data_IF_434358341568
#
_entry.id   IF_434358341568
#
_cell.length_a   1.000
_cell.length_b   1.000
_cell.length_c   1.000
_cell.angle_alpha   90.00
_cell.angle_beta   90.00
_cell.angle_gamma   90.00
#
_symmetry.space_group_name_H-M   'P 1'
#
loop_
_entity.id
_entity.type
_entity.pdbx_description
1 polymer ?
#
# COMPACT_ATOMS: atom_id res chain seq x y z
N UNK A 1 -0.62 26.19 3.64
CA UNK A 1 -0.58 24.84 2.70
C UNK A 1 0.49 23.69 3.37
N UNK A 2 -0.15 22.59 4.24
CA UNK A 2 0.68 21.73 4.73
C UNK A 2 0.56 20.28 4.23
N UNK A 3 1.20 19.22 3.95
CA UNK A 3 0.92 18.14 3.38
C UNK A 3 1.34 17.10 4.46
N UNK A 4 0.46 16.38 5.07
CA UNK A 4 0.60 14.91 6.55
C UNK A 4 0.01 13.80 5.80
N UNK A 5 1.54 12.93 5.80
CA UNK A 5 1.66 11.50 5.70
C UNK A 5 1.07 10.47 7.40
N UNK A 6 0.08 9.62 6.72
CA UNK A 6 -0.46 9.05 7.82
C UNK A 6 0.13 7.39 7.43
N UNK A 7 0.48 6.80 8.28
CA UNK A 7 0.48 5.07 8.04
C UNK A 7 -0.63 4.84 7.87
N UNK A 8 -0.35 3.41 8.34
CA UNK A 8 -1.87 2.37 7.68
C UNK A 8 -3.17 2.60 9.07
N UNK A 9 -4.18 3.14 8.68
CA UNK A 9 -5.07 3.46 9.23
C UNK A 9 -5.95 2.20 9.80
N UNK A 10 -6.02 1.31 8.74
CA UNK A 10 -6.83 0.13 9.39
C UNK A 10 -8.01 0.17 10.42
N UNK A 11 -8.94 0.63 9.68
CA UNK A 11 -10.46 1.14 10.08
C UNK A 11 -10.51 2.03 11.22
N UNK A 12 -9.10 2.17 12.17
CA UNK A 12 -9.72 2.96 13.05
C UNK A 12 -9.91 4.51 12.96
N UNK A 13 -11.16 4.43 12.91
CA UNK A 13 -11.41 5.98 11.95
C UNK A 13 -11.57 7.50 13.59
N UNK A 14 -11.89 6.95 14.41
CA UNK A 14 -11.99 7.98 15.66
C UNK A 14 -10.46 8.15 16.19
N UNK A 15 -9.32 6.90 15.72
CA UNK A 15 -8.08 7.93 16.16
C UNK A 15 -7.58 8.65 14.87
N UNK A 16 -8.21 8.29 13.89
CA UNK A 16 -7.81 9.50 12.71
C UNK A 16 -8.08 10.37 12.93
N UNK A 17 -10.02 10.37 13.11
CA UNK A 17 -10.21 12.18 13.79
C UNK A 17 -9.72 12.67 14.98
N UNK A 18 -8.81 12.08 15.58
CA UNK A 18 -8.34 12.82 17.05
C UNK A 18 -7.05 13.30 16.62
N UNK A 19 -6.73 12.55 15.53
CA UNK A 19 -5.08 12.69 14.87
C UNK A 19 -5.55 14.45 13.82
N UNK A 20 -6.30 14.73 12.80
CA UNK A 20 -6.58 15.29 12.00
C UNK A 20 -6.90 17.10 12.87
N UNK A 21 -7.97 16.68 14.13
CA UNK A 21 -7.49 17.58 15.04
C UNK A 21 -6.83 18.01 15.88
N UNK A 22 -5.93 17.36 16.46
CA UNK A 22 -4.57 17.72 17.06
C UNK A 22 -3.71 18.25 16.06
N UNK A 23 -3.53 17.83 14.66
CA UNK A 23 -2.56 18.46 13.50
C UNK A 23 -3.22 19.79 12.88
N UNK A 24 -4.41 20.32 13.47
CA UNK A 24 -5.30 21.11 12.96
C UNK A 24 -5.60 21.00 11.25
N UNK A 25 -6.07 19.37 10.76
CA UNK A 25 -6.42 19.95 9.53
C UNK A 25 -7.03 20.42 8.84
N UNK A 26 -6.82 21.29 7.96
CA UNK A 26 -7.96 22.17 7.48
C UNK A 26 -7.70 21.60 5.69
N UNK A 27 -8.75 21.06 5.53
CA UNK A 27 -9.14 20.47 4.02
C UNK A 27 -9.33 21.90 3.13
N UNK A 28 -9.57 22.76 3.19
CA UNK A 28 -9.51 23.40 2.03
C UNK A 28 -7.83 24.42 1.79
N UNK A 29 -7.08 23.87 2.43
CA UNK A 29 -5.43 24.42 2.75
C UNK A 29 -4.72 23.30 2.41
N UNK A 30 -5.00 22.71 2.93
CA UNK A 30 -3.83 21.24 3.28
C UNK A 30 -4.10 20.16 2.68
N UNK A 31 -3.16 18.69 2.25
CA UNK A 31 -3.61 17.41 1.60
C UNK A 31 -2.78 16.42 3.01
N UNK A 32 -3.64 15.21 3.07
CA UNK A 32 -2.99 14.33 3.70
C UNK A 32 -3.03 13.37 2.21
N UNK A 33 -1.60 12.93 3.04
CA UNK A 33 -0.72 11.72 1.82
C UNK A 33 -1.09 9.90 2.93
N UNK A 34 -1.26 8.86 2.07
CA UNK A 34 -1.87 7.81 3.35
C UNK A 34 -1.81 6.74 2.72
N UNK A 35 -0.89 6.24 3.36
CA UNK A 35 0.21 5.01 2.63
C UNK A 35 -0.48 3.57 2.32
N UNK A 36 -1.44 3.76 2.40
CA UNK A 36 -2.74 2.87 2.19
C UNK A 36 -3.34 1.90 3.46
N UNK A 37 -3.63 0.70 3.60
CA UNK A 37 -4.38 -0.31 4.49
C UNK A 37 -5.24 0.71 5.29
N UNK A 38 -6.02 1.15 4.58
CA UNK A 38 -7.58 1.94 4.79
C UNK A 38 -8.74 1.68 5.84
N UNK A 39 -8.50 -0.19 5.13
CA UNK A 39 -9.64 -0.78 6.03
C UNK A 39 -9.01 -1.94 6.68
N UNK A 40 -9.85 -2.78 7.21
CA UNK A 40 -9.50 -4.15 8.27
C UNK A 40 -9.11 -3.54 10.03
N UNK A 41 -9.24 -4.99 10.26
CA UNK A 41 -8.15 -4.82 11.56
C UNK A 41 -9.19 -4.08 12.71
N UNK A 42 -9.16 -2.86 12.81
CA UNK A 42 -10.43 -1.74 13.14
C UNK A 42 -11.93 -1.98 12.95
N UNK A 43 -12.48 -1.15 14.18
CA UNK A 43 -14.03 -1.09 13.71
C UNK A 43 -14.36 -0.72 12.87
N UNK A 44 -14.18 0.57 12.12
CA UNK A 44 -14.95 1.06 11.44
C UNK A 44 -14.03 1.77 9.69
N UNK A 45 -14.05 0.40 9.23
CA UNK A 45 -13.34 0.58 7.78
C UNK A 45 -14.33 1.60 6.86
N UNK A 46 -15.68 0.88 7.26
CA UNK A 46 -16.60 1.86 6.16
C UNK A 46 -16.85 3.56 6.55
N UNK A 47 -16.58 4.30 7.87
CA UNK A 47 -16.50 5.80 7.97
C UNK A 47 -15.11 5.74 7.76
N UNK A 48 -13.90 5.22 7.33
CA UNK A 48 -12.24 5.76 7.18
C UNK A 48 -12.50 5.67 5.74
N UNK A 49 -12.95 4.57 4.95
CA UNK A 49 -13.71 4.94 3.20
C UNK A 49 -13.90 6.02 2.86
N UNK A 50 -15.49 6.14 3.50
CA UNK A 50 -16.55 7.56 3.29
C UNK A 50 -15.81 8.69 3.45
N UNK A 51 -14.80 8.84 4.44
CA UNK A 51 -14.08 9.79 5.17
C UNK A 51 -12.90 10.28 4.33
N UNK A 52 -12.02 9.46 3.62
CA UNK A 52 -10.84 9.69 2.84
C UNK A 52 -11.84 10.06 1.23
N UNK A 53 -12.67 9.03 1.05
CA UNK A 53 -13.86 9.52 -0.44
C UNK A 53 -14.08 10.87 -0.30
N UNK A 54 -15.26 11.41 0.87
CA UNK A 54 -15.21 12.67 0.64
C UNK A 54 -14.10 14.25 0.84
N UNK A 55 -12.57 13.79 0.67
CA UNK A 55 -11.57 14.47 1.22
C UNK A 55 -11.69 14.52 -0.37
N UNK A 56 -11.87 14.32 -1.41
CA UNK A 56 -11.57 14.28 -2.50
C UNK A 56 -9.57 14.22 -3.07
N UNK A 57 -9.20 15.34 -3.34
CA UNK A 57 -8.40 15.89 -4.27
C UNK A 57 -7.51 16.01 -3.13
N UNK A 58 -7.91 16.50 -1.82
CA UNK A 58 -7.29 16.80 -0.82
C UNK A 58 -6.93 15.36 0.58
N UNK A 59 -7.09 13.97 -0.31
CA UNK A 59 -6.56 13.65 -0.22
C UNK A 59 -5.52 12.01 -0.99
N UNK A 60 -4.38 12.25 -1.29
CA UNK A 60 -4.07 11.14 -2.03
C UNK A 60 -3.61 9.90 -0.92
N UNK A 61 -3.81 8.61 -1.65
CA UNK A 61 -4.16 7.79 -0.91
C UNK A 61 -3.26 6.39 -1.94
N UNK A 62 -2.57 5.58 -1.33
CA UNK A 62 -1.72 4.09 -2.25
C UNK A 62 -2.70 3.34 -2.02
N UNK A 63 -2.89 2.23 -2.76
CA UNK A 63 -3.31 0.85 -1.98
C UNK A 63 -2.46 -0.30 -1.50
N UNK A 64 -3.28 -0.28 -0.27
CA UNK A 64 -1.99 -1.48 0.89
C UNK A 64 -2.92 -3.15 0.61
N UNK A 65 -2.26 -3.86 1.21
CA UNK A 65 -2.60 -5.41 1.33
C UNK A 65 -3.87 -5.45 1.46
N UNK A 66 -4.05 -5.48 2.41
CA UNK A 66 -5.92 -4.96 2.81
C UNK A 66 -6.57 -4.36 2.22
N UNK A 67 -6.83 -3.25 1.60
CA UNK A 67 -7.32 -2.56 0.24
C UNK A 67 -7.91 -3.47 -0.63
N UNK A 68 -6.47 -4.03 -1.52
CA UNK A 68 -6.86 -4.78 -1.89
C UNK A 68 -7.40 -6.63 -1.76
N UNK A 69 -7.18 -6.58 -0.39
CA UNK A 69 -7.82 -7.78 -0.13
C UNK A 69 -9.44 -7.89 -0.06
N UNK A 70 -10.17 -6.50 0.43
CA UNK A 70 -11.40 -6.23 0.35
C UNK A 70 -11.91 -6.32 -1.00
N UNK A 71 -11.16 -5.54 -1.87
CA UNK A 71 -11.83 -5.58 -3.36
C UNK A 71 -11.62 -7.09 -3.70
N UNK A 72 -10.63 -7.71 -3.21
CA UNK A 72 -10.79 -9.57 -3.96
C UNK A 72 -11.66 -10.05 -2.74
N UNK A 73 -12.04 -9.94 -2.36
CA UNK A 73 -13.36 -10.45 -1.16
C UNK A 73 -14.66 -9.92 -2.45
N UNK A 74 -15.33 -8.72 -2.28
CA UNK A 74 -15.88 -8.25 -2.86
C UNK A 74 -15.95 -8.35 -4.67
N UNK A 75 -14.77 -9.26 -5.10
CA UNK A 75 -14.97 -9.59 -6.84
C UNK A 75 -15.31 -10.81 -6.42
N UNK A 76 -15.27 -11.54 -5.45
CA UNK A 76 -15.80 -13.11 -5.23
C UNK A 76 -14.63 -13.92 -5.48
N UNK A 77 -12.77 -13.39 -5.72
CA UNK A 77 -11.84 -13.84 -5.49
C UNK A 77 -11.04 -14.79 -4.38
N UNK A 78 -11.34 -13.60 -3.21
CA UNK A 78 -11.20 -14.10 -2.09
C UNK A 78 -12.11 -14.56 -1.08
N UNK A 79 -11.72 -15.11 -0.01
CA UNK A 79 -12.61 -15.66 1.23
C UNK A 79 -11.95 -14.46 2.43
N UNK A 80 -13.43 -14.13 3.52
CA UNK A 80 -12.75 -13.60 4.19
C UNK A 80 -12.20 -14.46 4.98
N UNK A 81 -10.48 -13.88 6.05
CA UNK A 81 -10.12 -14.67 6.80
C UNK A 81 -10.84 -14.46 8.17
N UNK A 82 -10.53 -15.30 9.36
CA UNK A 82 -10.65 -15.39 10.69
C UNK A 82 -10.27 -13.94 11.04
N UNK A 83 -10.63 -13.10 11.59
CA UNK A 83 -10.23 -11.65 12.64
C UNK A 83 -10.67 -10.58 11.11
N UNK A 84 -10.76 -11.02 10.04
CA UNK A 84 -11.32 -9.70 9.27
C UNK A 84 -12.35 -8.86 9.56
N UNK A 85 -12.71 -7.13 9.71
CA UNK A 85 -13.02 -6.56 10.19
C UNK A 85 -14.58 -5.86 8.70
N UNK A 86 -14.53 -6.08 7.56
CA UNK A 86 -15.01 -6.19 6.60
C UNK A 86 -16.46 -5.96 6.35
N UNK A 87 -16.78 -6.82 6.87
CA UNK A 87 -18.58 -6.81 6.77
C UNK A 87 -19.40 -5.63 6.46
N UNK A 88 -18.82 -4.57 7.45
CA UNK A 88 -20.29 -2.92 7.44
C UNK A 88 -19.45 -2.41 5.83
N UNK A 89 -18.84 -2.74 5.32
CA UNK A 89 -18.08 -1.93 4.27
C UNK A 89 -18.89 -3.57 2.49
N UNK A 90 -19.05 -4.50 3.20
CA UNK A 90 -19.62 -5.60 1.95
C UNK A 90 -20.71 -5.25 1.92
N UNK A 91 -21.40 -4.51 3.16
CA UNK A 91 -23.28 -4.90 3.12
C UNK A 91 -23.72 -2.97 3.14
N UNK A 92 -22.22 -2.56 3.28
CA UNK A 92 -22.79 -1.14 3.15
C UNK A 92 -23.95 -0.59 1.79
N UNK A 93 -24.78 0.32 1.99
CA UNK A 93 -26.03 0.69 0.86
C UNK A 93 -25.19 1.11 -0.89
N UNK A 94 -23.98 1.66 0.11
CA UNK A 94 -22.88 2.85 -1.08
C UNK A 94 -21.90 1.83 -1.57
N UNK A 95 -21.81 0.19 -0.63
CA UNK A 95 -20.68 -0.77 -1.21
C UNK A 95 -20.37 -0.48 -2.46
N UNK A 96 -20.66 -0.47 -3.71
CA UNK A 96 -20.48 -0.09 -5.07
C UNK A 96 -19.71 0.95 -5.42
N UNK A 97 -19.87 1.98 -4.77
CA UNK A 97 -19.51 2.97 -5.00
C UNK A 97 -18.09 3.32 -4.04
N UNK A 98 -18.62 2.99 -2.96
CA UNK A 98 -16.75 3.28 -2.53
C UNK A 98 -15.84 1.89 -2.93
N UNK A 99 -16.40 0.78 -3.34
CA UNK A 99 -15.65 -0.31 -3.81
C UNK A 99 -15.11 0.20 -5.45
N UNK A 100 -15.28 0.63 -6.13
CA UNK A 100 -15.33 1.22 -7.39
C UNK A 100 -14.39 2.54 -7.30
N UNK A 101 -14.57 3.89 -6.32
CA UNK A 101 -13.67 4.63 -6.20
C UNK A 101 -12.45 3.90 -5.12
N UNK A 102 -12.46 3.19 -4.46
CA UNK A 102 -10.81 2.27 -3.72
C UNK A 102 -10.28 1.46 -5.06
N UNK A 103 -10.89 1.13 -6.03
CA UNK A 103 -10.21 0.28 -7.02
C UNK A 103 -9.55 1.34 -8.10
N UNK A 104 -9.95 2.46 -8.10
CA UNK A 104 -9.09 3.41 -8.78
C UNK A 104 -8.10 4.10 -8.06
N UNK A 105 -7.68 3.92 -7.08
CA UNK A 105 -6.78 4.59 -6.30
C UNK A 105 -5.61 4.00 -6.61
N UNK A 106 -4.29 4.69 -6.33
CA UNK A 106 -2.67 4.22 -6.62
C UNK A 106 -2.02 3.20 -6.47
N UNK A 107 -1.09 2.42 -6.65
CA UNK A 107 -0.23 2.02 -5.90
C UNK A 107 1.15 2.59 -5.70
N UNK A 108 1.22 3.58 -6.07
CA UNK A 108 2.15 4.42 -6.07
C UNK A 108 2.02 6.30 -6.31
N UNK A 109 2.45 6.83 -6.03
CA UNK A 109 2.64 8.54 -5.93
C UNK A 109 3.83 9.02 -5.72
N UNK A 110 4.43 9.79 -6.73
CA UNK A 110 5.47 10.75 -6.67
C UNK A 110 5.07 12.05 -7.20
N UNK A 111 5.95 13.04 -5.69
CA UNK A 111 5.63 14.54 -5.83
C UNK A 111 6.82 15.16 -5.16
N UNK A 112 7.48 16.26 -5.72
CA UNK A 112 8.40 16.79 -5.16
C UNK A 112 9.93 16.40 -4.46
N UNK A 113 9.72 15.03 -4.85
CA UNK A 113 10.65 14.49 -4.48
C UNK A 113 10.64 13.16 -3.45
N UNK A 114 9.75 13.62 -2.97
CA UNK A 114 8.84 12.09 -2.20
C UNK A 114 8.15 11.14 -3.08
N UNK A 115 8.39 9.85 -2.87
CA UNK A 115 7.41 8.63 -3.34
C UNK A 115 6.78 8.35 -2.11
N UNK A 116 4.94 7.98 -2.18
CA UNK A 116 4.06 7.00 -1.63
C UNK A 116 4.21 5.73 -2.04
N UNK A 117 4.28 4.98 -1.39
CA UNK A 117 3.91 3.47 -1.50
C UNK A 117 3.81 2.52 0.02
N UNK A 118 2.64 1.57 -0.11
CA UNK A 118 2.56 1.15 1.08
C UNK A 118 3.74 0.31 1.46
N UNK A 119 4.29 -0.55 0.66
CA UNK A 119 5.59 -1.23 1.35
C UNK A 119 6.58 -1.07 0.63
N UNK A 120 6.94 -0.88 -0.18
CA UNK A 120 8.36 -0.77 -1.04
C UNK A 120 8.26 -1.05 -2.23
N UNK A 121 9.84 -0.74 -2.84
CA UNK A 121 10.49 -0.53 -3.72
C UNK A 121 11.62 -1.75 -3.99
N UNK A 122 11.46 -2.45 -4.96
CA UNK A 122 13.30 -3.44 -5.51
C UNK A 122 14.03 -2.72 -5.73
N UNK A 123 15.32 -3.06 -5.58
CA UNK A 123 16.18 -2.46 -5.53
C UNK A 123 16.52 -2.11 -7.14
N UNK A 124 16.31 -2.64 -8.05
CA UNK A 124 16.53 -2.78 -9.55
C UNK A 124 15.28 -1.44 -10.00
N UNK A 125 14.75 -1.00 -9.43
CA UNK A 125 13.14 -0.08 -9.74
C UNK A 125 14.10 1.01 -9.62
N UNK A 126 13.66 1.92 -10.60
CA UNK A 126 14.17 3.78 -10.61
C UNK A 126 12.78 4.03 -10.51
N UNK A 127 12.22 5.28 -9.94
CA UNK A 127 11.14 6.06 -9.37
C UNK A 127 10.02 5.63 -10.92
N UNK A 128 10.84 6.00 -11.68
CA UNK A 128 9.77 6.42 -12.87
C UNK A 128 9.71 4.68 -13.50
N UNK A 129 10.62 3.75 -13.61
CA UNK A 129 10.30 2.25 -13.78
C UNK A 129 9.06 2.25 -13.09
N UNK A 130 8.95 2.28 -11.50
CA UNK A 130 8.42 1.91 -10.60
C UNK A 130 6.83 2.31 -10.95
N UNK A 131 6.63 4.00 -11.25
CA UNK A 131 5.15 4.09 -11.49
C UNK A 131 4.60 3.76 -12.78
N UNK A 132 5.42 3.41 -13.57
CA UNK A 132 5.27 3.12 -15.01
C UNK A 132 4.83 1.30 -14.85
N UNK A 133 5.31 0.66 -14.01
CA UNK A 133 4.87 -1.01 -13.24
C UNK A 133 3.80 -1.26 -12.35
N UNK A 134 3.62 0.27 -11.36
CA UNK A 134 2.17 0.44 -10.77
C UNK A 134 0.81 1.05 -11.65
N UNK A 135 1.53 1.55 -12.94
CA UNK A 135 0.36 1.99 -13.80
C UNK A 135 -0.14 0.69 -14.22
N UNK A 136 0.65 -0.70 -14.44
CA UNK A 136 0.03 -2.02 -15.07
C UNK A 136 -0.91 -2.57 -14.29
N UNK A 137 -0.55 -2.44 -12.99
CA UNK A 137 -1.64 -3.23 -12.12
C UNK A 137 -2.68 -2.01 -12.06
N UNK A 138 -2.57 -0.99 -12.07
CA UNK A 138 -3.86 0.03 -11.93
C UNK A 138 -4.28 -0.11 -12.76
N UNK A 139 -4.09 -0.42 -13.91
CA UNK A 139 -4.92 -0.48 -15.42
C UNK A 139 -5.44 -2.02 -14.97
N UNK A 140 -5.00 -2.91 -14.83
CA UNK A 140 -5.55 -4.16 -14.13
C UNK A 140 -6.64 -4.21 -13.25
N UNK A 141 -6.52 -3.15 -12.55
CA UNK A 141 -7.70 -3.20 -11.06
C UNK A 141 -9.03 -2.32 -12.00
N UNK A 142 -8.80 -1.39 -13.09
CA UNK A 142 -9.87 -0.37 -13.56
C UNK A 142 -10.54 -1.03 -14.14
N UNK A 143 -10.15 -2.29 -15.17
CA UNK A 143 -10.49 -2.74 -16.23
C UNK A 143 -11.57 -3.12 -15.39
N UNK A 144 -12.28 -3.87 -16.91
CA UNK A 144 -13.45 -4.64 -16.79
C UNK A 144 -13.48 -6.20 -16.55
N UNK A 145 -12.37 -6.74 -16.63
CA UNK A 145 -11.95 -8.19 -16.28
C UNK A 145 -10.97 -7.75 -15.30
N UNK A 146 -11.28 -7.08 -14.11
CA UNK A 146 -10.20 -7.19 -13.13
C UNK A 146 -10.39 -7.61 -11.88
N UNK A 147 -11.73 -9.02 -11.96
CA UNK A 147 -11.81 -9.92 -11.33
C UNK A 147 -10.90 -11.25 -11.23
N UNK A 148 -10.32 -10.72 -12.75
CA UNK A 148 -9.00 -12.07 -13.44
C UNK A 148 -8.03 -11.80 -12.30
N UNK A 149 -7.67 -10.32 -12.35
CA UNK A 149 -6.84 -10.15 -11.92
C UNK A 149 -6.79 -10.63 -10.20
N UNK A 150 -7.44 -10.21 -9.45
CA UNK A 150 -7.88 -10.69 -8.03
C UNK A 150 -7.70 -12.68 -7.74
N UNK A 151 -8.20 -13.22 -9.00
CA UNK A 151 -7.56 -14.62 -9.13
C UNK A 151 -6.45 -15.50 -9.01
N UNK A 152 -5.39 -14.19 -9.65
CA UNK A 152 -4.13 -14.47 -9.29
C UNK A 152 -3.43 -13.49 -9.02
N UNK A 153 -3.58 -12.68 -8.54
CA UNK A 153 -2.94 -11.87 -7.45
C UNK A 153 -2.08 -12.66 -6.58
N UNK A 154 -2.93 -13.36 -5.74
CA UNK A 154 -2.42 -14.25 -4.62
C UNK A 154 -1.32 -15.27 -5.24
N UNK A 155 -0.34 -15.26 -3.91
CA UNK A 155 0.70 -16.35 -4.20
C UNK A 155 2.43 -15.51 -3.88
N UNK A 156 3.35 -16.18 -3.74
CA UNK A 156 4.45 -15.96 -3.43
C UNK A 156 5.82 -15.85 -4.72
N UNK A 157 5.40 -16.58 -5.95
CA UNK A 157 6.03 -16.26 -6.77
C UNK A 157 5.24 -16.05 -8.05
N UNK A 158 6.53 -15.88 -8.61
CA UNK A 158 7.88 -15.62 -8.75
C UNK A 158 8.41 -14.70 -7.82
N UNK A 159 9.20 -14.66 -7.15
CA UNK A 159 10.02 -13.76 -5.62
C UNK A 159 10.66 -12.71 -6.08
N UNK A 160 11.36 -12.86 -7.03
CA UNK A 160 12.00 -11.62 -7.90
C UNK A 160 11.48 -11.01 -8.97
N UNK A 161 12.16 -9.68 -9.52
CA UNK A 161 12.08 -9.24 -10.46
C UNK A 161 12.60 -9.34 -12.08
N UNK A 162 12.24 -9.39 -13.16
CA UNK A 162 12.60 -10.11 -14.41
C UNK A 162 12.08 -9.76 -15.22
N UNK A 163 12.80 -8.25 -16.54
CA UNK A 163 11.93 -7.82 -17.19
C UNK A 163 11.41 -8.49 -18.23
N UNK A 164 11.49 -10.15 -18.28
CA UNK A 164 11.18 -11.09 -19.36
C UNK A 164 9.73 -11.74 -18.62
N UNK A 165 9.34 -10.97 -17.09
CA UNK A 165 8.19 -11.32 -17.07
C UNK A 165 6.80 -11.31 -17.55
N UNK A 166 5.64 -12.05 -18.09
CA UNK A 166 4.40 -10.85 -18.54
C UNK A 166 2.99 -11.52 -17.85
N UNK A 167 1.88 -11.15 -18.32
CA UNK A 167 1.13 -11.56 -18.03
C UNK A 167 0.29 -11.55 -16.01
N UNK A 168 -0.27 -12.14 -16.08
CA UNK A 168 -0.22 -12.11 -13.89
C UNK A 168 0.78 -12.58 -13.08
N UNK A 169 1.96 -13.30 -14.17
CA UNK A 169 3.11 -13.21 -12.91
C UNK A 169 3.71 -12.06 -12.72
N UNK A 170 3.90 -11.21 -13.84
CA UNK A 170 4.49 -10.17 -13.70
C UNK A 170 3.98 -8.85 -12.40
N UNK A 171 2.31 -9.05 -12.80
CA UNK A 171 1.23 -8.09 -12.00
C UNK A 171 1.65 -8.56 -10.84
N UNK A 172 1.39 -9.23 -10.45
CA UNK A 172 1.82 -10.41 -8.94
C UNK A 172 2.93 -10.07 -8.44
N UNK A 173 4.16 -10.29 -9.58
CA UNK A 173 5.50 -9.33 -8.48
C UNK A 173 5.04 -7.99 -8.44
N UNK A 174 4.87 -7.05 -9.39
CA UNK A 174 4.36 -5.95 -8.75
C UNK A 174 4.11 -5.32 -7.74
N UNK A 175 2.45 -6.07 -7.48
CA UNK A 175 1.42 -5.74 -6.33
C UNK A 175 2.31 -6.23 -5.30
N UNK A 176 3.07 -7.53 -5.19
CA UNK A 176 3.73 -8.11 -3.97
C UNK A 176 4.86 -6.99 -3.65
N UNK A 177 5.90 -6.14 -4.19
CA UNK A 177 6.53 -5.42 -4.22
C UNK A 177 5.92 -4.21 -3.65
N UNK A 178 5.08 -3.50 -4.23
CA UNK A 178 4.73 -2.22 -3.32
C UNK A 178 3.45 -2.44 -2.37
N UNK A 179 2.79 -3.86 -2.41
CA UNK A 179 1.63 -3.87 -1.30
C UNK A 179 2.26 -4.95 -0.07
N UNK A 180 3.78 -5.75 -0.47
CA UNK A 180 3.53 -6.36 0.35
C UNK A 180 5.04 -6.79 0.97
N UNK A 181 6.36 -6.26 0.44
CA UNK A 181 7.46 -6.30 0.65
C UNK A 181 7.81 -5.82 1.70
N UNK A 182 8.61 -6.71 2.51
CA UNK A 182 9.61 -5.38 3.70
C UNK A 182 10.95 -6.25 3.96
N UNK A 183 11.31 -7.90 3.51
CA UNK A 183 12.93 -7.79 3.47
C UNK A 183 12.97 -8.44 1.88
N UNK A 184 14.18 -8.47 1.33
CA UNK A 184 14.42 -9.47 0.42
C UNK A 184 16.29 -9.47 0.02
N UNK A 185 16.61 -10.95 -0.66
CA UNK A 185 18.14 -10.66 -1.07
C UNK A 185 18.75 -9.58 -1.87
N UNK A 186 19.51 -8.99 -1.44
CA UNK A 186 20.68 -8.44 -2.33
C UNK A 186 20.44 -8.41 -3.90
N UNK A 187 19.87 -9.60 -4.52
CA UNK A 187 19.08 -9.61 -5.26
C UNK A 187 17.73 -9.06 -5.62
N UNK A 188 17.46 -8.71 -4.94
CA UNK A 188 15.90 -8.38 -5.01
C UNK A 188 14.73 -9.75 -4.93
N UNK A 189 15.09 -10.49 -4.09
CA UNK A 189 14.35 -11.86 -4.21
C UNK A 189 13.69 -11.52 -2.47
N UNK A 190 11.93 -11.46 -2.45
CA UNK A 190 11.23 -10.86 -1.78
C UNK A 190 11.09 -11.84 -0.91
N UNK A 191 11.41 -11.77 0.30
CA UNK A 191 10.50 -12.83 1.66
C UNK A 191 9.44 -12.22 1.73
N UNK A 192 8.57 -12.91 2.10
CA UNK A 192 7.11 -12.91 2.29
C UNK A 192 6.64 -13.18 4.19
N UNK A 193 6.78 -14.04 5.04
CA UNK A 193 6.79 -14.73 5.96
C UNK A 193 7.28 -14.10 7.20
N UNK A 194 8.45 -12.71 7.09
CA UNK A 194 8.83 -12.47 7.95
C UNK A 194 7.72 -10.83 8.39
N UNK A 195 7.80 -10.70 9.75
CA UNK A 195 6.80 -10.22 10.26
C UNK A 195 7.62 -9.38 11.17
N UNK A 196 8.81 -9.87 11.61
CA UNK A 196 9.91 -9.08 12.93
C UNK A 196 10.34 -7.98 12.82
N UNK A 197 11.10 -7.98 13.86
CA UNK A 197 11.97 -6.74 13.87
C UNK A 197 12.97 -6.56 13.45
N UNK A 198 13.30 -5.33 12.93
CA UNK A 198 14.66 -5.20 12.15
C UNK A 198 16.24 -6.05 12.60
N UNK A 199 15.98 -6.32 13.76
CA UNK A 199 17.34 -7.06 14.62
C UNK A 199 17.23 -8.65 14.54
N UNK A 200 15.89 -8.98 13.77
CA UNK A 200 15.37 -10.43 13.79
C UNK A 200 15.60 -10.81 12.08
N UNK A 201 16.24 -10.02 11.77
CA UNK A 201 16.06 -10.07 9.92
C UNK A 201 16.92 -11.33 9.98
N UNK A 202 16.62 -12.24 9.18
CA UNK A 202 17.11 -14.00 8.63
C UNK A 202 18.67 -13.41 7.96
N UNK A 203 19.50 -13.86 8.11
CA UNK A 203 20.79 -13.88 7.53
C UNK A 203 20.65 -14.40 6.12
N UNK A 204 21.43 -13.34 5.36
CA UNK A 204 21.09 -13.21 3.80
C UNK A 204 20.01 -12.47 3.21
N UNK A 205 19.00 -11.66 3.90
CA UNK A 205 18.53 -10.79 3.31
C UNK A 205 18.56 -9.76 4.29
N UNK A 206 17.70 -8.26 3.57
CA UNK A 206 18.24 -6.78 4.29
C UNK A 206 16.53 -6.25 4.28
N UNK A 207 16.49 -5.09 5.01
CA UNK A 207 15.20 -4.86 4.72
C UNK A 207 15.56 -4.07 3.47
N UNK A 208 14.42 -3.65 2.50
CA UNK A 208 14.14 -3.59 1.47
C UNK A 208 15.15 -2.16 1.09
N UNK A 209 14.61 -1.38 2.22
CA UNK A 209 15.81 0.20 1.95
C UNK A 209 16.81 -0.28 2.33
N UNK A 210 17.33 -0.59 2.35
CA UNK A 210 18.73 -1.28 3.13
C UNK A 210 19.87 -1.69 2.18
N UNK A 211 19.04 -1.66 0.78
CA UNK A 211 20.21 -2.29 -0.17
C UNK A 211 20.77 -1.81 -1.12
N UNK A 212 21.75 -2.20 -0.85
CA UNK A 212 23.45 -1.33 -1.72
C UNK A 212 22.60 -1.21 -3.26
N UNK A 213 23.03 -0.35 -3.60
CA UNK A 213 23.06 0.20 -5.16
C UNK A 213 20.99 0.39 -5.32
N UNK A 214 20.25 0.65 -4.51
CA UNK A 214 18.77 0.89 -4.70
C UNK A 214 19.01 2.24 -6.07
N UNK A 215 18.37 2.00 -6.51
CA UNK A 215 17.89 2.94 -7.96
C UNK A 215 17.08 3.73 -7.36
N UNK A 216 16.30 3.88 -6.01
CA UNK A 216 15.13 4.77 -5.78
C UNK A 216 16.11 5.60 -4.70
N UNK A 217 17.19 5.57 -4.37
CA UNK A 217 17.88 6.29 -3.18
C UNK A 217 18.34 7.80 -3.29
N UNK A 218 18.00 8.26 -4.58
CA UNK A 218 18.04 9.80 -4.49
C UNK A 218 16.66 10.54 -3.80
N UNK A 219 15.45 9.81 -3.96
CA UNK A 219 14.21 10.43 -3.35
C UNK A 219 14.19 9.81 -1.75
N UNK A 220 12.92 10.87 -1.27
CA UNK A 220 12.57 10.28 0.16
C UNK A 220 11.43 9.08 0.06
N UNK A 221 11.45 7.81 0.37
CA UNK A 221 10.11 6.89 0.04
C UNK A 221 9.66 6.59 1.36
N UNK A 222 8.25 7.16 1.27
CA UNK A 222 7.31 7.33 2.70
C UNK A 222 6.50 6.11 2.58
N UNK A 223 6.77 4.81 3.17
CA UNK A 223 5.74 4.02 3.46
C UNK A 223 5.10 3.37 4.94
N UNK A 224 4.59 2.24 4.79
CA UNK A 224 3.46 1.50 6.23
C UNK A 224 4.02 0.38 6.21
N UNK A 225 2.87 -0.56 6.29
CA UNK A 225 2.98 -1.91 6.28
C UNK A 225 3.35 -2.75 7.52
N UNK A 226 5.37 -2.56 7.56
CA UNK A 226 5.87 -3.33 8.21
C UNK A 226 5.69 -2.20 9.91
N UNK A 227 4.92 -2.48 10.66
CA UNK A 227 4.51 -2.00 12.14
C UNK A 227 5.67 -2.24 13.13
N UNK A 228 6.29 -3.64 13.03
CA UNK A 228 7.31 -4.31 13.68
C UNK A 228 8.30 -3.40 13.63
N UNK A 229 8.96 -2.22 12.46
CA UNK A 229 9.71 -1.69 12.00
C UNK A 229 10.20 -0.45 13.26
N UNK A 230 8.57 -0.41 13.37
CA UNK A 230 8.67 1.32 14.45
C UNK A 230 9.10 2.72 13.12
N UNK A 231 8.74 3.77 13.85
CA UNK A 231 8.76 5.04 13.05
C UNK A 231 9.96 5.35 12.83
N UNK A 232 10.65 4.96 11.57
CA UNK A 232 11.96 5.68 11.54
C UNK A 232 11.59 7.15 10.11
N UNK A 233 12.25 7.67 10.41
CA UNK A 233 13.11 9.11 9.71
C UNK A 233 14.14 9.46 9.29
N UNK A 234 14.84 9.20 7.86
CA UNK A 234 16.04 9.52 7.41
C UNK A 234 15.90 9.69 6.16
N UNK A 235 16.81 10.26 5.62
CA UNK A 235 16.89 11.45 4.32
C UNK A 235 16.59 10.29 3.29
N UNK A 236 16.38 9.22 3.45
CA UNK A 236 16.14 8.39 2.13
C UNK A 236 14.45 7.63 2.51
N UNK A 237 14.39 7.26 3.45
CA UNK A 237 13.04 6.30 3.69
C UNK A 237 12.87 7.63 4.76
N UNK A 238 11.31 7.20 5.53
CA UNK A 238 10.00 7.36 6.00
C UNK A 238 9.09 6.29 6.21
N UNK A 239 9.66 5.45 7.38
CA UNK A 239 8.36 4.27 7.76
C UNK A 239 7.55 4.75 8.50
N UNK A 240 6.15 5.22 8.44
CA UNK A 240 4.97 5.52 9.77
C UNK A 240 4.57 4.85 10.27
N UNK A 241 4.74 3.17 10.26
CA UNK A 241 3.67 2.32 11.15
C UNK A 241 4.68 1.92 12.47
N UNK A 242 3.85 2.13 13.78
CA UNK A 242 4.42 1.65 15.15
C UNK A 242 3.65 0.32 15.36
#
# INVERSE_FOLDING_TARGET
MAIYAIGDIQGCYNELQQLLEKIRFDAAQDRLWLVGDLVNRGPDSLRVLRLVKSLGDRAITVLGNHDLHLLAVAAGEAELHRGDTLDEVLNAPDRDELLVWLRHQRLLYAEAGYVLVHAGLLPQWSVTQALGLAQEVEQALRGDDYAVFFEHMYGNSPHGWRDDHRGYKRLRVIANALTRMRICTPQGDMEFKFKGEVEKVPHGYLPWFDLPGRKSAEVTVIFGHWSALGLQVRGDVIALDT
#
